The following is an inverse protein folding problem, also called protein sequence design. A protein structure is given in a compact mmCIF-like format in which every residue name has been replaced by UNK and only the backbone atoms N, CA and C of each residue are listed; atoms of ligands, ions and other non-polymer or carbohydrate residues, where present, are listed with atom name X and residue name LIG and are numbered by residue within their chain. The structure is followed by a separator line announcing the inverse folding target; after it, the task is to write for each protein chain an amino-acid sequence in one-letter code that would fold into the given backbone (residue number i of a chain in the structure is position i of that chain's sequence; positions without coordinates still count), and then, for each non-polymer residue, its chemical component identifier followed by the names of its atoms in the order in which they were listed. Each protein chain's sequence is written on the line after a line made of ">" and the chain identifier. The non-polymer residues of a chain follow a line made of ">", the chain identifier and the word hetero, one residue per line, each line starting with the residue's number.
data_IF_597517555498
#
_entry.id   IF_597517555498
#
_cell.length_a   1.000
_cell.length_b   1.000
_cell.length_c   1.000
_cell.angle_alpha   90.00
_cell.angle_beta   90.00
_cell.angle_gamma   90.00
#
_symmetry.space_group_name_H-M   'P 1'
#
loop_
_entity.id
_entity.type
_entity.pdbx_description
1 polymer ?
#
# COMPACT_ATOMS: atom_id res chain seq x y z
N UNK A 1 -41.74 -35.67 21.78
CA UNK A 1 -42.04 -35.94 20.24
C UNK A 1 -43.78 -35.80 20.23
N UNK A 2 -44.67 -35.34 19.35
CA UNK A 2 -45.74 -35.61 18.85
C UNK A 2 -45.59 -36.41 17.92
N UNK A 3 -45.89 -37.23 17.79
CA UNK A 3 -46.03 -38.71 16.71
C UNK A 3 -46.85 -37.87 15.66
N UNK A 4 -46.54 -37.74 14.25
CA UNK A 4 -47.13 -37.44 13.05
C UNK A 4 -46.66 -36.14 12.47
N UNK A 5 -45.47 -35.48 13.39
CA UNK A 5 -44.91 -34.47 12.38
C UNK A 5 -43.29 -34.76 11.82
N UNK A 6 -43.21 -34.61 10.51
CA UNK A 6 -42.04 -34.84 10.12
C UNK A 6 -40.86 -33.44 10.71
N UNK A 7 -40.07 -34.12 10.65
CA UNK A 7 -38.28 -33.08 11.31
C UNK A 7 -38.60 -32.48 10.21
N UNK A 8 -38.59 -31.08 10.44
CA UNK A 8 -38.15 -29.87 9.58
C UNK A 8 -36.50 -29.94 10.08
N UNK A 9 -35.89 -29.35 9.40
CA UNK A 9 -34.02 -29.21 9.44
C UNK A 9 -34.45 -27.55 9.70
N UNK A 10 -34.14 -27.15 10.89
CA UNK A 10 -33.50 -25.95 11.03
C UNK A 10 -32.22 -25.70 11.02
N UNK A 11 -32.26 -24.19 10.19
CA UNK A 11 -30.91 -23.88 9.73
C UNK A 11 -31.12 -22.68 10.84
N UNK A 12 -29.50 -23.32 11.65
CA UNK A 12 -29.19 -22.35 12.65
C UNK A 12 -27.95 -21.92 12.13
N UNK A 13 -27.87 -20.60 11.72
CA UNK A 13 -26.97 -19.22 11.25
C UNK A 13 -26.74 -18.66 12.55
N UNK A 14 -25.02 -19.19 12.78
CA UNK A 14 -23.99 -19.21 13.80
C UNK A 14 -23.69 -17.66 13.32
N UNK A 15 -23.61 -16.76 14.05
CA UNK A 15 -22.96 -15.72 13.88
C UNK A 15 -21.83 -15.17 14.44
N UNK A 16 -20.80 -15.94 14.22
CA UNK A 16 -19.46 -15.70 15.02
C UNK A 16 -19.71 -14.69 15.38
N UNK A 17 -18.69 -14.36 16.76
CA UNK A 17 -18.62 -12.92 17.15
C UNK A 17 -17.18 -13.36 16.66
N UNK A 18 -16.49 -12.81 15.77
CA UNK A 18 -15.34 -13.16 15.32
C UNK A 18 -14.85 -12.08 16.34
N UNK A 19 -13.97 -12.31 17.80
CA UNK A 19 -13.02 -11.60 18.39
C UNK A 19 -12.15 -11.63 18.01
N UNK A 20 -11.40 -10.32 17.05
CA UNK A 20 -10.04 -10.54 16.80
C UNK A 20 -9.12 -10.88 17.72
N UNK A 21 -8.32 -11.83 16.29
CA UNK A 21 -7.90 -12.85 17.29
C UNK A 21 -6.67 -11.67 17.83
N UNK A 22 -5.84 -10.85 18.92
CA UNK A 22 -5.30 -10.28 18.74
C UNK A 22 -4.13 -10.62 19.07
N UNK A 23 -3.58 -10.81 17.98
CA UNK A 23 -1.84 -11.52 17.66
C UNK A 23 -0.64 -10.41 18.01
N UNK A 24 0.15 -10.67 18.60
CA UNK A 24 1.28 -9.96 19.37
C UNK A 24 2.65 -10.60 17.62
N UNK A 25 2.62 -9.58 17.08
CA UNK A 25 3.14 -9.82 15.51
C UNK A 25 4.82 -8.76 15.99
N UNK A 26 5.82 -10.09 16.05
CA UNK A 26 7.14 -9.57 16.47
C UNK A 26 7.51 -8.65 15.12
N UNK A 27 7.59 -7.66 14.77
CA UNK A 27 8.16 -7.14 13.66
C UNK A 27 9.28 -6.43 13.93
N UNK A 28 10.68 -6.99 14.86
CA UNK A 28 11.96 -6.96 14.61
C UNK A 28 12.77 -7.72 13.45
N UNK A 29 12.02 -8.74 12.76
CA UNK A 29 12.71 -9.59 11.87
C UNK A 29 11.24 -9.83 10.67
N UNK A 30 12.00 -9.20 9.31
CA UNK A 30 10.48 -9.54 8.67
C UNK A 30 9.70 -8.48 7.57
N UNK A 31 10.06 -7.35 8.18
CA UNK A 31 9.57 -6.52 7.36
C UNK A 31 10.74 -5.68 6.27
N UNK A 32 10.00 -5.82 5.18
CA UNK A 32 10.59 -5.32 3.75
C UNK A 32 10.81 -3.80 3.25
N UNK A 33 9.50 -3.33 3.88
CA UNK A 33 9.56 -1.66 3.90
C UNK A 33 8.77 -1.01 4.90
N UNK A 34 9.24 0.22 5.34
CA UNK A 34 8.57 0.65 6.49
C UNK A 34 9.04 2.12 6.28
N UNK A 35 7.96 3.26 6.65
CA UNK A 35 7.88 4.36 6.27
C UNK A 35 6.86 5.15 7.27
N UNK A 36 7.42 6.32 8.18
CA UNK A 36 6.71 7.26 8.68
C UNK A 36 5.68 7.94 8.34
N UNK A 37 4.36 8.70 8.85
CA UNK A 37 3.69 8.99 8.46
C UNK A 37 4.45 10.68 8.26
N UNK A 38 3.62 12.19 7.18
CA UNK A 38 4.17 13.45 7.57
C UNK A 38 4.27 13.83 8.94
N UNK A 39 2.99 13.64 10.00
CA UNK A 39 2.77 14.12 10.94
C UNK A 39 3.83 13.18 11.85
N UNK A 40 4.30 12.39 11.88
CA UNK A 40 5.03 11.19 12.94
C UNK A 40 4.04 10.67 13.56
N UNK A 41 2.91 10.78 13.50
CA UNK A 41 2.46 9.91 14.44
C UNK A 41 1.81 8.22 13.77
N UNK A 42 2.15 7.48 13.20
CA UNK A 42 1.93 6.77 12.28
C UNK A 42 2.98 5.81 11.56
N UNK A 43 3.29 5.03 11.76
CA UNK A 43 4.41 4.11 10.99
C UNK A 43 3.33 3.00 10.30
N UNK A 44 3.44 3.19 8.58
CA UNK A 44 2.70 1.80 7.77
C UNK A 44 4.33 1.11 7.52
N UNK A 45 4.35 -0.12 7.40
CA UNK A 45 5.09 -1.28 7.74
C UNK A 45 4.47 -2.37 6.73
N UNK A 46 5.40 -2.82 5.74
CA UNK A 46 5.36 -4.52 5.32
C UNK A 46 5.83 -5.79 5.82
N UNK A 47 5.06 -6.20 6.39
CA UNK A 47 5.62 -7.90 7.18
C UNK A 47 4.78 -8.67 6.28
N UNK A 48 5.68 -9.66 6.22
CA UNK A 48 5.43 -10.81 5.76
C UNK A 48 4.59 -11.13 4.29
N UNK A 49 4.85 -9.96 3.47
CA UNK A 49 3.98 -9.98 2.13
C UNK A 49 2.54 -9.15 2.61
N UNK A 50 2.07 -8.65 3.94
CA UNK A 50 1.00 -7.45 4.15
C UNK A 50 1.35 -6.20 4.73
N UNK A 51 0.28 -5.25 4.48
CA UNK A 51 0.49 -3.68 5.07
C UNK A 51 -0.25 -3.33 6.24
N UNK A 52 0.68 -2.95 7.06
CA UNK A 52 -0.22 -2.58 8.45
C UNK A 52 0.33 -1.24 9.11
N UNK A 53 -0.05 -0.91 9.43
CA UNK A 53 -0.63 0.75 10.11
C UNK A 53 0.09 0.65 11.76
N UNK A 54 1.21 1.07 12.00
CA UNK A 54 0.82 1.65 14.00
C UNK A 54 0.54 2.46 14.41
N UNK A 55 0.41 2.41 15.28
CA UNK A 55 0.61 4.27 16.03
C UNK A 55 1.87 4.13 16.92
N UNK A 56 2.89 5.58 16.28
CA UNK A 56 3.58 5.57 17.38
C UNK A 56 3.29 5.87 18.52
N UNK A 57 2.49 6.51 19.17
CA UNK A 57 2.25 6.90 20.92
C UNK A 57 1.68 6.17 21.02
N UNK A 58 0.76 5.04 20.91
CA UNK A 58 0.13 4.01 21.47
C UNK A 58 0.24 2.42 20.60
N UNK A 59 0.13 1.30 21.40
CA UNK A 59 0.09 -0.16 20.98
C UNK A 59 -0.85 -0.55 20.59
N UNK A 60 -1.35 0.24 19.60
CA UNK A 60 -2.98 -0.18 18.15
C UNK A 60 -2.11 -0.18 16.96
N UNK A 61 -2.30 -1.30 16.53
CA UNK A 61 -1.87 -1.81 15.01
C UNK A 61 -3.03 -1.86 14.17
N UNK A 62 -3.28 -1.81 13.04
CA UNK A 62 -4.36 -2.08 12.11
C UNK A 62 -3.68 -3.16 10.87
N UNK A 63 -3.99 -3.72 10.30
CA UNK A 63 -3.63 -4.54 9.30
C UNK A 63 -4.60 -4.09 8.13
N UNK A 64 -3.89 -3.73 7.27
CA UNK A 64 -4.34 -2.63 5.90
C UNK A 64 -4.83 -3.27 5.11
N UNK A 65 -3.99 -4.96 4.88
CA UNK A 65 -4.20 -5.48 3.75
C UNK A 65 -4.68 -6.71 4.12
N UNK A 66 -5.19 -7.88 3.72
CA UNK A 66 -5.20 -9.33 4.09
C UNK A 66 -5.39 -10.40 2.84
N UNK A 67 -3.97 -10.47 2.05
CA UNK A 67 -4.60 -11.16 1.02
C UNK A 67 -3.86 -12.31 0.41
N UNK A 68 -3.63 -13.14 0.04
CA UNK A 68 -2.59 -14.39 -0.01
C UNK A 68 -1.17 -13.80 -1.27
N UNK A 69 -1.57 -12.29 -1.70
CA UNK A 69 -0.31 -12.02 -2.76
C UNK A 69 0.56 -11.16 -1.70
N UNK A 70 1.21 -10.79 -2.24
CA UNK A 70 2.42 -10.43 -1.64
C UNK A 70 2.17 -8.47 -1.71
N UNK A 71 2.35 -7.76 -0.61
CA UNK A 71 2.67 -6.21 -1.01
C UNK A 71 4.13 -6.03 -0.82
N UNK A 72 4.58 -4.28 -1.03
CA UNK A 72 5.69 -3.87 -0.93
C UNK A 72 5.56 -2.46 -1.08
N UNK A 73 6.99 -1.39 -0.66
CA UNK A 73 6.83 -0.42 -1.41
C UNK A 73 5.68 0.76 -1.01
N UNK A 74 5.17 0.29 0.56
CA UNK A 74 4.18 1.53 1.27
C UNK A 74 5.04 2.76 1.63
N UNK A 75 3.97 3.51 1.60
CA UNK A 75 4.19 4.75 1.25
C UNK A 75 2.97 5.90 2.21
N UNK A 76 2.73 7.19 3.03
CA UNK A 76 1.98 7.54 3.10
C UNK A 76 1.37 8.84 2.28
N UNK A 77 0.46 9.32 2.05
CA UNK A 77 0.11 10.42 1.16
C UNK A 77 0.48 12.00 2.22
N UNK A 78 0.71 13.21 1.94
CA UNK A 78 0.83 14.46 2.47
C UNK A 78 -0.60 14.75 3.87
N UNK A 79 -1.59 14.20 3.82
CA UNK A 79 -2.55 14.34 4.77
C UNK A 79 -2.79 13.12 5.59
N UNK A 80 -1.74 12.20 5.42
CA UNK A 80 -1.92 10.99 6.21
C UNK A 80 -3.05 10.13 6.33
N UNK A 81 -3.60 10.35 5.49
CA UNK A 81 -5.24 9.78 5.04
C UNK A 81 -5.33 8.56 3.85
N UNK A 82 -3.96 8.28 3.07
CA UNK A 82 -3.96 7.61 1.86
C UNK A 82 -2.94 6.91 2.16
N UNK A 83 -2.73 5.85 2.00
CA UNK A 83 -1.75 4.88 1.63
C UNK A 83 -1.25 4.53 0.31
N UNK A 84 -0.25 4.57 -0.15
CA UNK A 84 0.13 4.16 -2.18
C UNK A 84 0.43 2.84 -1.31
N UNK A 85 0.77 1.35 -2.26
CA UNK A 85 1.28 0.32 -1.86
C UNK A 85 1.74 -0.75 -3.42
N UNK A 86 2.59 -1.36 -3.76
CA UNK A 86 2.54 -2.53 -5.05
C UNK A 86 1.83 -3.94 -4.17
N UNK A 87 0.95 -4.32 -4.90
CA UNK A 87 0.68 -5.69 -4.69
C UNK A 87 0.91 -6.76 -5.95
N UNK A 88 0.81 -7.88 -5.64
CA UNK A 88 0.92 -8.65 -7.50
C UNK A 88 -0.20 -9.30 -6.96
N UNK A 89 -1.54 -8.74 -6.59
CA UNK A 89 -2.60 -9.76 -6.71
C UNK A 89 -3.24 -10.32 -8.04
N UNK A 90 -3.18 -9.29 -9.00
CA UNK A 90 -3.30 -9.71 -10.44
C UNK A 90 -2.39 -10.64 -11.14
N UNK A 91 -1.21 -11.50 -10.71
CA UNK A 91 -0.49 -12.19 -11.16
C UNK A 91 1.04 -10.98 -11.70
N UNK A 92 1.16 -9.70 -11.41
CA UNK A 92 1.77 -9.22 -11.35
C UNK A 92 1.53 -7.31 -10.73
N UNK A 93 3.22 -6.92 -10.46
CA UNK A 93 3.24 -5.97 -9.23
C UNK A 93 2.25 -4.43 -9.78
N UNK A 94 1.60 -4.17 -9.02
CA UNK A 94 0.29 -2.89 -9.32
C UNK A 94 0.47 -2.20 -7.98
N UNK A 95 -0.10 -1.02 -8.28
CA UNK A 95 -0.03 0.07 -7.52
C UNK A 95 -1.57 0.02 -7.07
N UNK A 96 -1.68 0.31 -5.56
CA UNK A 96 -3.26 0.17 -5.00
C UNK A 96 -3.30 1.56 -4.18
N UNK A 97 -4.20 1.74 -3.55
CA UNK A 97 -4.38 2.92 -2.90
C UNK A 97 -5.40 2.53 -1.29
N UNK A 98 -5.22 2.74 -0.68
CA UNK A 98 -5.68 2.64 1.03
C UNK A 98 -6.28 3.86 1.45
N UNK A 99 -7.86 3.91 1.27
CA UNK A 99 -8.35 5.45 1.93
C UNK A 99 -8.89 5.44 3.10
N UNK A 100 -8.74 5.85 4.09
CA UNK A 100 -9.70 6.25 5.40
C UNK A 100 -10.86 6.72 4.96
N UNK A 101 -12.19 5.86 4.63
CA UNK A 101 -13.45 6.52 4.08
C UNK A 101 -13.84 7.52 4.90
N UNK A 102 -13.96 7.58 6.40
CA UNK A 102 -14.89 8.20 7.09
C UNK A 102 -14.46 9.71 7.63
N UNK A 103 -14.31 11.06 7.40
CA UNK A 103 -13.77 12.07 6.95
C UNK A 103 -13.39 12.15 8.50
N UNK A 104 -14.29 11.87 9.78
CA UNK A 104 -14.05 12.24 11.00
C UNK A 104 -12.91 11.56 11.81
N UNK A 105 -12.45 10.65 11.07
CA UNK A 105 -11.52 9.22 11.32
C UNK A 105 -9.61 10.14 11.28
N UNK A 106 -9.12 10.52 12.12
CA UNK A 106 -8.05 10.77 11.47
C UNK A 106 -6.68 10.02 11.30
N UNK A 107 -6.34 8.98 11.41
CA UNK A 107 -5.56 8.10 11.37
C UNK A 107 -6.06 6.53 11.18
N UNK A 108 -5.17 5.66 9.90
CA UNK A 108 -4.95 4.19 10.36
C UNK A 108 -5.55 3.16 11.39
N UNK A 109 -5.06 3.42 12.21
CA UNK A 109 -5.09 2.56 13.33
C UNK A 109 -6.56 2.56 13.92
N UNK A 110 -7.31 3.51 14.09
CA UNK A 110 -7.88 3.85 14.80
C UNK A 110 -9.75 3.76 13.42
N UNK A 111 -9.05 3.95 12.02
CA UNK A 111 -10.08 3.71 10.98
C UNK A 111 -10.81 2.35 11.28
N UNK A 112 -12.17 2.97 10.57
CA UNK A 112 -13.28 1.70 10.89
C UNK A 112 -13.28 0.73 9.14
N UNK A 113 -13.36 2.18 8.11
CA UNK A 113 -13.39 1.70 7.09
C UNK A 113 -12.37 2.14 6.15
N UNK A 114 -11.56 1.19 5.61
CA UNK A 114 -10.61 1.52 4.63
C UNK A 114 -11.31 1.10 3.28
N UNK A 115 -11.46 2.16 2.27
CA UNK A 115 -11.50 1.77 1.11
C UNK A 115 -10.11 1.44 0.16
N UNK A 116 -9.97 0.71 -0.69
CA UNK A 116 -9.10 0.27 -1.50
C UNK A 116 -9.23 0.20 -2.63
N UNK A 117 -8.61 0.81 -3.61
CA UNK A 117 -8.28 0.54 -4.87
C UNK A 117 -7.35 0.26 -5.85
N UNK A 118 -7.22 0.32 -7.28
CA UNK A 118 -5.97 -0.50 -7.77
C UNK A 118 -5.96 0.85 -9.17
N UNK A 119 -4.76 1.48 -8.93
CA UNK A 119 -4.80 2.62 -9.73
C UNK A 119 -3.62 2.07 -10.81
N UNK A 120 -4.42 2.71 -11.97
CA UNK A 120 -3.73 2.39 -13.13
C UNK A 120 -3.37 0.91 -13.75
N UNK A 121 -4.70 -0.32 -13.56
CA UNK A 121 -4.59 -1.23 -13.57
C UNK A 121 -4.08 -1.75 -15.05
N UNK A 122 -3.14 -2.89 -14.84
CA UNK A 122 -2.45 -3.74 -16.21
C UNK A 122 -1.58 -4.60 -16.14
N UNK A 123 -2.08 -5.80 -17.18
CA UNK A 123 -1.48 -7.11 -17.22
C UNK A 123 -0.26 -7.06 -17.51
N UNK A 124 0.26 -5.94 -18.23
CA UNK A 124 2.01 -6.34 -19.04
C UNK A 124 2.99 -5.26 -18.53
N UNK A 125 2.57 -4.83 -17.52
CA UNK A 125 3.88 -3.58 -17.40
C UNK A 125 3.45 -4.36 -15.58
N UNK A 126 4.91 -3.96 -14.89
CA UNK A 126 4.83 -4.14 -13.60
C UNK A 126 5.00 -2.44 -12.82
N UNK A 127 4.56 -2.38 -12.01
CA UNK A 127 4.36 -0.73 -11.16
C UNK A 127 5.19 -1.12 -9.61
N UNK A 128 6.11 -0.51 -8.77
CA UNK A 128 6.56 -0.76 -8.18
C UNK A 128 6.90 0.31 -7.01
N UNK A 129 6.98 0.72 -6.08
CA UNK A 129 7.67 2.10 -5.06
C UNK A 129 7.25 3.02 -5.33
N UNK A 130 5.37 3.13 -5.05
CA UNK A 130 4.99 4.65 -5.51
C UNK A 130 5.70 5.74 -4.30
N UNK A 131 5.28 6.83 -4.31
CA UNK A 131 5.92 7.81 -3.45
C UNK A 131 4.82 9.73 -4.05
N UNK A 132 4.11 9.64 -3.00
CA UNK A 132 3.47 10.66 -3.03
C UNK A 132 4.13 12.02 -3.73
N UNK A 133 3.54 12.86 -4.47
CA UNK A 133 4.25 14.02 -4.66
C UNK A 133 3.63 14.98 -3.54
N UNK A 134 4.66 16.31 -2.85
CA UNK A 134 4.77 17.06 -1.54
C UNK A 134 3.31 18.01 -1.26
N UNK A 135 2.19 18.08 -2.49
CA UNK A 135 0.78 18.08 -2.67
C UNK A 135 0.07 17.28 -2.20
N UNK A 136 0.44 16.16 -2.42
CA UNK A 136 -0.85 14.95 -2.58
C UNK A 136 -1.40 14.71 -4.55
N UNK A 137 -0.91 15.85 -5.11
CA UNK A 137 -1.87 15.45 -6.53
C UNK A 137 -1.61 14.63 -7.44
N UNK A 138 -0.03 14.18 -7.61
CA UNK A 138 0.81 13.46 -8.06
C UNK A 138 1.08 11.97 -7.21
N UNK A 139 1.87 10.62 -8.09
CA UNK A 139 2.18 9.89 -7.45
C UNK A 139 2.88 9.50 -8.67
N UNK A 140 4.25 9.15 -7.77
CA UNK A 140 5.41 8.91 -8.87
C UNK A 140 5.36 7.61 -8.56
N UNK A 141 6.27 6.64 -9.40
CA UNK A 141 6.45 5.12 -9.58
C UNK A 141 7.13 4.53 -10.12
N UNK A 142 7.98 3.37 -10.10
CA UNK A 142 8.81 2.42 -11.34
C UNK A 142 8.00 1.98 -11.94
N UNK A 143 7.96 1.61 -13.30
CA UNK A 143 7.74 0.76 -14.10
C UNK A 143 8.65 -0.07 -14.80
N UNK A 144 8.34 -1.73 -15.00
CA UNK A 144 9.16 -1.86 -15.49
C UNK A 144 10.69 -2.25 -14.95
N UNK A 145 11.09 -1.69 -13.45
CA UNK A 145 12.29 -1.74 -13.25
C UNK A 145 13.28 -0.90 -13.69
N UNK A 146 12.88 -0.01 -14.82
CA UNK A 146 13.44 0.96 -15.27
C UNK A 146 13.02 2.30 -15.26
N UNK A 147 12.07 2.74 -15.85
CA UNK A 147 10.88 4.00 -15.38
C UNK A 147 10.57 4.34 -14.79
N UNK A 148 10.83 5.85 -14.45
CA UNK A 148 10.43 6.78 -13.31
C UNK A 148 9.04 7.27 -13.86
N UNK A 149 7.77 7.15 -13.57
CA UNK A 149 6.85 7.44 -14.22
C UNK A 149 6.22 8.28 -12.83
N UNK A 150 4.91 9.23 -13.38
CA UNK A 150 4.41 9.69 -12.51
C UNK A 150 2.85 9.72 -13.30
N UNK A 151 2.24 9.58 -12.14
CA UNK A 151 0.32 9.99 -12.88
C UNK A 151 0.11 10.72 -11.80
N UNK A 152 -0.73 11.36 -12.37
CA UNK A 152 -1.80 12.49 -11.77
C UNK A 152 -3.02 11.70 -11.27
N UNK A 153 -3.09 12.17 -9.95
CA UNK A 153 -3.78 10.98 -9.48
C UNK A 153 -5.82 11.61 -9.40
N UNK A 154 -5.56 12.72 -10.19
CA UNK A 154 -6.82 13.10 -10.37
C UNK A 154 -7.50 12.46 -12.11
N UNK A 155 -6.93 13.44 -12.72
CA UNK A 155 -6.82 12.84 -14.55
C UNK A 155 -6.51 11.25 -14.78
N UNK A 156 -6.30 10.85 -14.06
CA UNK A 156 -5.43 9.47 -14.19
C UNK A 156 -4.28 9.68 -15.11
N UNK A 157 -3.76 10.63 -15.84
CA UNK A 157 -2.74 11.01 -16.87
C UNK A 157 -1.73 10.46 -16.53
N UNK A 158 -0.85 9.72 -16.95
CA UNK A 158 0.63 9.45 -16.79
C UNK A 158 1.36 10.03 -17.44
N UNK A 159 2.76 10.35 -16.94
CA UNK A 159 4.05 11.11 -17.89
C UNK A 159 5.27 10.11 -17.28
N UNK A 160 6.10 9.97 -18.33
CA UNK A 160 7.32 9.51 -18.30
C UNK A 160 8.54 10.51 -17.56
N UNK A 161 9.39 10.02 -17.00
CA UNK A 161 10.26 10.90 -16.30
C UNK A 161 11.80 10.75 -17.18
N UNK A 162 11.72 9.25 -17.38
CA UNK A 162 13.04 9.11 -17.30
C UNK A 162 13.06 8.10 -18.74
N UNK A 163 13.75 7.72 -19.60
CA UNK A 163 13.76 7.12 -21.10
C UNK A 163 14.28 5.64 -20.69
N UNK A 164 14.31 5.32 -19.65
CA UNK A 164 14.53 3.90 -19.10
C UNK A 164 16.03 3.29 -20.16
N UNK A 165 17.04 4.55 -20.19
CA UNK A 165 18.01 4.12 -20.38
C UNK A 165 18.70 3.40 -19.65
N UNK A 166 18.74 3.62 -18.25
CA UNK A 166 19.39 3.34 -17.31
C UNK A 166 19.04 2.01 -16.93
N UNK A 167 19.88 1.30 -16.84
CA UNK A 167 20.05 -0.21 -16.34
C UNK A 167 20.52 -0.29 -15.19
N UNK A 168 19.72 -0.83 -13.53
CA UNK A 168 19.52 -0.81 -12.49
C UNK A 168 20.11 -2.26 -12.19
N UNK A 169 21.51 -2.61 -11.53
CA UNK A 169 21.74 -4.01 -11.08
C UNK A 169 21.06 -4.66 -10.12
N UNK A 170 20.22 -3.61 -9.44
CA UNK A 170 19.65 -4.57 -8.00
C UNK A 170 18.21 -4.72 -8.46
N UNK A 171 17.74 -5.69 -7.88
CA UNK A 171 17.00 -7.13 -7.91
C UNK A 171 15.61 -6.13 -7.52
N UNK A 172 15.46 -4.76 -7.05
CA UNK A 172 14.79 -3.47 -6.55
C UNK A 172 14.20 -2.37 -7.57
N UNK A 173 15.18 -2.18 -8.41
CA UNK A 173 14.98 -0.79 -8.92
C UNK A 173 15.89 0.10 -8.78
N UNK A 174 15.55 1.54 -8.54
CA UNK A 174 16.33 2.85 -8.14
C UNK A 174 15.77 3.60 -7.41
N UNK A 175 16.20 4.06 -6.06
CA UNK A 175 16.01 5.28 -5.15
C UNK A 175 15.82 6.52 -5.65
N UNK A 176 14.34 6.97 -5.58
CA UNK A 176 14.60 8.37 -6.08
C UNK A 176 13.51 9.14 -5.25
N UNK A 177 13.23 10.12 -5.00
CA UNK A 177 12.69 11.17 -4.12
C UNK A 177 12.29 12.45 -4.82
N UNK A 178 11.04 12.91 -4.25
CA UNK A 178 10.48 14.23 -4.84
C UNK A 178 11.59 15.68 -4.15
N UNK A 179 11.27 16.67 -4.91
CA UNK A 179 12.12 17.82 -4.48
C UNK A 179 11.26 18.42 -3.33
N UNK A 180 11.48 18.75 -2.22
CA UNK A 180 10.43 19.39 -1.35
C UNK A 180 9.07 20.57 -2.22
N UNK A 181 9.34 21.04 -3.38
CA UNK A 181 8.76 21.90 -4.13
C UNK A 181 7.83 21.17 -5.16
N UNK A 182 8.29 19.91 -5.29
CA UNK A 182 7.44 19.19 -5.92
C UNK A 182 8.26 19.31 -7.70
N UNK A 183 9.28 19.58 -7.75
CA UNK A 183 8.79 20.28 -9.26
C UNK A 183 10.28 19.64 -10.03
N UNK A 184 11.00 18.76 -8.85
CA UNK A 184 12.66 17.83 -9.39
C UNK A 184 12.64 16.88 -8.45
N UNK A 185 13.31 15.72 -9.39
CA UNK A 185 13.69 14.43 -8.90
C UNK A 185 14.80 14.56 -7.92
N UNK A 186 15.52 13.83 -7.17
CA UNK A 186 16.46 13.17 -7.11
C UNK A 186 16.77 11.51 -7.59
N UNK A 187 17.61 11.21 -8.18
CA UNK A 187 17.56 9.85 -8.26
C UNK A 187 18.84 9.28 -8.54
N UNK A 188 19.05 8.04 -7.65
CA UNK A 188 20.26 7.06 -7.67
C UNK A 188 20.58 6.62 -9.41
N UNK A 189 21.72 6.90 -9.47
CA UNK A 189 22.48 6.87 -10.95
C UNK A 189 23.91 5.89 -10.99
N UNK A 190 23.43 4.98 -11.35
CA UNK A 190 25.07 4.16 -11.44
C UNK A 190 25.34 3.60 -12.90
N UNK A 191 26.07 5.10 -13.04
CA UNK A 191 26.37 5.26 -14.65
C UNK A 191 27.84 4.30 -14.64
N UNK A 192 27.66 3.60 -15.87
CA UNK A 192 28.74 2.98 -16.75
C UNK A 192 29.69 4.43 -17.11
N UNK A 193 30.92 4.59 -16.67
CA UNK A 193 31.87 5.30 -16.66
C UNK A 193 32.41 4.13 -18.16
N UNK A 194 32.02 4.45 -19.29
CA UNK A 194 32.98 4.57 -20.46
C UNK A 194 34.02 5.17 -20.52
#
# INVERSE_FOLDING_TARGET
>A
QRPGVNPQKVRIDLIRDDQEQISDLNSSKGATSATVSPDGKQIALTLRGEVFVTSADYNTTKQITNTPAAETGVCFSPDNRTLAYASERGGNWQLYLAKIARKEEANFPNATIIEEEVLLPSKTVERNYPQFSPDAKELAFIEDRMRLMVVNLETKKVRQVTDGSTWYSTAGGFDYSWSPDGKWFTLEFTGNKH
#
